data_IF_090625780071
#
_entry.id   IF_090625780071
#
_cell.length_a   1.000
_cell.length_b   1.000
_cell.length_c   1.000
_cell.angle_alpha   90.00
_cell.angle_beta   90.00
_cell.angle_gamma   90.00
#
_symmetry.space_group_name_H-M   'P 1'
#
loop_
_entity.id
_entity.type
_entity.pdbx_description
1 polymer ?
#
# COMPACT_ATOMS: atom_id res chain seq x y z
N UNK A 1 18.08 6.45 -12.72
CA UNK A 1 16.70 5.79 -12.71
C UNK A 1 16.23 5.07 -13.91
N UNK A 2 16.08 5.92 -14.88
CA UNK A 2 15.29 5.77 -16.15
C UNK A 2 16.07 3.82 -16.91
N UNK A 3 16.80 4.13 -16.89
CA UNK A 3 17.59 2.80 -17.36
C UNK A 3 16.81 1.52 -16.40
N UNK A 4 16.96 1.29 -14.88
CA UNK A 4 16.99 0.45 -14.23
C UNK A 4 14.96 0.26 -14.20
N UNK A 5 14.67 1.11 -14.39
CA UNK A 5 13.00 0.97 -14.55
C UNK A 5 12.66 0.59 -16.14
N UNK A 6 13.44 0.33 -17.42
CA UNK A 6 13.86 -0.46 -18.39
C UNK A 6 13.75 -1.79 -18.05
N UNK A 7 14.92 -1.97 -17.16
CA UNK A 7 15.31 -3.15 -16.58
C UNK A 7 14.23 -4.11 -15.70
N UNK A 8 13.78 -2.82 -15.50
CA UNK A 8 13.03 -3.71 -14.41
C UNK A 8 11.29 -4.03 -14.94
N UNK A 9 11.27 -3.76 -16.52
CA UNK A 9 9.96 -3.89 -17.31
C UNK A 9 9.93 -5.11 -17.26
N UNK A 10 9.67 -6.04 -16.56
CA UNK A 10 9.81 -7.65 -16.92
C UNK A 10 8.67 -8.12 -16.54
N UNK A 11 7.75 -8.80 -16.75
CA UNK A 11 6.98 -10.08 -16.09
C UNK A 11 5.68 -8.92 -15.93
N UNK A 12 5.13 -9.46 -14.14
CA UNK A 12 3.91 -8.41 -14.00
C UNK A 12 4.44 -6.40 -13.97
N UNK A 13 5.73 -6.51 -13.88
CA UNK A 13 6.07 -5.38 -13.91
C UNK A 13 6.28 -4.21 -14.47
N UNK A 14 6.15 -4.67 -16.08
CA UNK A 14 6.33 -4.17 -17.52
C UNK A 14 5.31 -2.93 -17.65
N UNK A 15 4.19 -3.15 -17.41
CA UNK A 15 3.14 -1.89 -17.58
C UNK A 15 3.54 -0.65 -16.74
N UNK A 16 3.76 -1.07 -15.52
CA UNK A 16 3.82 0.35 -14.42
C UNK A 16 5.52 0.70 -14.24
N UNK A 17 6.29 0.00 -14.69
CA UNK A 17 7.64 0.04 -15.22
C UNK A 17 7.90 1.01 -16.41
N UNK A 18 7.04 0.69 -17.25
CA UNK A 18 7.05 0.78 -18.71
C UNK A 18 6.41 2.69 -18.18
N UNK A 19 5.36 3.04 -17.91
CA UNK A 19 4.94 3.95 -17.50
C UNK A 19 5.69 5.08 -17.14
N UNK A 20 6.29 4.40 -15.90
CA UNK A 20 7.19 5.27 -14.98
C UNK A 20 8.22 5.60 -16.29
N UNK A 21 9.01 5.03 -16.76
CA UNK A 21 10.10 5.41 -17.80
C UNK A 21 9.63 6.30 -18.65
N UNK A 22 8.45 6.81 -18.96
CA UNK A 22 8.10 7.95 -20.42
C UNK A 22 7.86 8.96 -19.44
N UNK A 23 7.42 8.70 -17.81
CA UNK A 23 7.28 10.03 -17.54
C UNK A 23 8.90 10.80 -17.16
N UNK A 24 8.26 12.21 -16.31
CA UNK A 24 9.64 13.26 -16.11
C UNK A 24 9.56 12.71 -14.51
N UNK A 25 10.51 12.04 -13.98
CA UNK A 25 10.95 11.41 -12.98
C UNK A 25 11.44 12.29 -11.85
N UNK A 26 10.49 12.85 -10.47
CA UNK A 26 11.10 14.18 -10.27
C UNK A 26 11.98 13.59 -8.68
N UNK A 27 13.08 13.34 -8.79
CA UNK A 27 13.52 13.35 -7.00
C UNK A 27 13.19 13.53 -6.49
N UNK A 28 12.76 13.35 -5.18
CA UNK A 28 11.90 13.91 -3.62
C UNK A 28 12.64 13.81 -2.85
N UNK A 29 13.49 14.61 -1.83
CA UNK A 29 13.96 14.23 -0.68
C UNK A 29 13.46 13.38 0.42
N UNK A 30 12.37 12.98 -0.08
CA UNK A 30 11.99 11.69 0.89
C UNK A 30 12.35 10.54 0.64
N UNK A 31 12.80 10.14 -0.49
CA UNK A 31 13.77 8.31 -0.80
C UNK A 31 14.86 9.11 -1.48
N UNK A 32 15.30 10.19 -1.51
CA UNK A 32 16.85 10.65 -2.84
C UNK A 32 17.59 11.37 -1.45
N UNK A 33 18.25 11.33 -0.85
CA UNK A 33 18.64 12.35 0.70
C UNK A 33 20.65 11.97 0.61
N UNK A 34 20.72 12.27 -0.45
CA UNK A 34 22.50 12.05 0.03
C UNK A 34 23.04 12.40 1.07
N UNK A 35 22.48 12.99 2.32
CA UNK A 35 23.03 13.57 3.09
C UNK A 35 22.19 12.93 4.98
N UNK A 36 21.82 11.78 4.08
CA UNK A 36 21.24 10.88 4.92
C UNK A 36 21.95 9.34 4.82
N UNK A 37 22.83 9.43 4.05
CA UNK A 37 23.37 8.03 3.06
C UNK A 37 25.04 8.01 4.11
N UNK A 38 25.42 7.47 4.72
CA UNK A 38 26.68 7.12 5.32
C UNK A 38 27.45 5.99 4.67
N UNK A 39 27.35 4.76 4.81
CA UNK A 39 28.13 3.64 4.59
C UNK A 39 27.56 3.13 3.36
N UNK A 40 26.25 2.87 3.06
CA UNK A 40 25.23 2.00 2.69
C UNK A 40 24.47 2.94 2.12
N UNK A 41 24.10 2.83 0.61
CA UNK A 41 22.91 3.56 -0.54
C UNK A 41 21.42 1.99 -0.31
N UNK A 42 20.50 2.84 -0.64
CA UNK A 42 18.85 1.63 -0.31
C UNK A 42 19.43 0.58 -1.70
N UNK A 43 19.15 -0.54 -1.66
CA UNK A 43 18.89 -1.67 -2.01
C UNK A 43 17.88 -1.51 -2.67
N UNK A 44 18.14 -1.39 -4.56
CA UNK A 44 17.55 -1.03 -5.75
C UNK A 44 17.91 -1.97 -6.86
N UNK A 45 16.52 -2.44 -7.59
CA UNK A 45 16.92 -3.19 -8.64
C UNK A 45 18.56 -2.22 -9.86
N UNK A 46 18.96 -3.10 -10.08
CA UNK A 46 20.44 -2.90 -11.35
C UNK A 46 19.47 -2.55 -12.62
N UNK A 47 20.43 -2.27 -13.18
CA UNK A 47 20.38 -1.96 -14.62
C UNK A 47 20.21 -2.88 -16.02
N UNK A 48 20.45 -4.19 -15.20
CA UNK A 48 20.65 -5.43 -16.12
C UNK A 48 19.36 -6.15 -15.73
N UNK A 49 18.98 -6.39 -17.25
CA UNK A 49 17.65 -7.02 -17.50
C UNK A 49 17.90 -8.23 -16.74
N UNK A 50 16.50 -8.97 -16.25
CA UNK A 50 16.45 -10.00 -15.66
C UNK A 50 15.47 -11.21 -16.14
N UNK A 51 15.75 -12.35 -16.65
CA UNK A 51 14.83 -13.71 -16.28
C UNK A 51 14.28 -14.05 -15.40
N UNK A 52 13.05 -13.74 -15.20
CA UNK A 52 12.39 -14.05 -13.96
C UNK A 52 12.26 -15.87 -14.27
N UNK A 53 12.34 -16.30 -14.90
CA UNK A 53 11.87 -17.85 -15.02
C UNK A 53 13.44 -18.46 -14.65
N UNK A 54 14.56 -17.91 -14.73
CA UNK A 54 15.60 -18.42 -14.39
C UNK A 54 15.98 -18.40 -12.70
N UNK A 55 15.17 -17.76 -11.91
CA UNK A 55 15.07 -17.25 -10.54
C UNK A 55 14.68 -18.69 -9.95
N UNK A 56 14.88 -18.97 -8.48
CA UNK A 56 14.33 -20.09 -7.53
C UNK A 56 12.96 -19.48 -7.02
N UNK A 57 12.92 -19.77 -6.70
CA UNK A 57 11.28 -18.81 -5.70
C UNK A 57 11.66 -17.78 -4.62
N UNK A 58 12.69 -18.10 -4.10
CA UNK A 58 13.14 -17.37 -2.74
C UNK A 58 13.92 -16.47 -3.70
N UNK A 59 14.28 -16.44 -4.19
CA UNK A 59 15.38 -15.47 -5.37
C UNK A 59 14.29 -14.52 -6.01
N UNK A 60 12.92 -15.12 -6.39
CA UNK A 60 11.82 -14.43 -6.67
C UNK A 60 11.23 -13.66 -5.84
N UNK A 61 11.09 -13.67 -4.56
CA UNK A 61 10.14 -13.50 -3.46
C UNK A 61 10.68 -12.16 -3.18
N UNK A 62 11.94 -12.35 -3.19
CA UNK A 62 13.03 -10.81 -2.80
C UNK A 62 12.70 -9.92 -3.83
N UNK A 63 13.16 -10.21 -5.15
CA UNK A 63 13.28 -9.19 -5.94
C UNK A 63 11.88 -8.89 -6.23
N UNK A 64 10.63 -9.74 -5.96
CA UNK A 64 9.76 -8.86 -6.10
C UNK A 64 9.30 -7.70 -4.85
N UNK A 65 9.72 -8.19 -3.72
CA UNK A 65 10.04 -7.16 -3.02
C UNK A 65 10.20 -5.96 -2.92
N UNK A 66 11.59 -5.89 -3.69
CA UNK A 66 12.99 -4.87 -4.44
C UNK A 66 11.97 -3.87 -5.18
N UNK A 67 11.47 -4.37 -6.19
CA UNK A 67 10.80 -4.14 -7.37
C UNK A 67 9.79 -3.53 -7.06
N UNK A 68 8.71 -4.12 -6.15
CA UNK A 68 7.69 -3.03 -6.17
C UNK A 68 7.98 -1.86 -5.14
N UNK A 69 8.57 -2.19 -3.83
CA UNK A 69 9.28 -1.29 -3.58
C UNK A 69 9.95 0.20 -4.03
N UNK A 70 10.72 0.06 -5.22
CA UNK A 70 10.82 0.64 -6.00
C UNK A 70 10.04 1.47 -6.83
N UNK A 71 9.59 0.68 -7.60
CA UNK A 71 8.06 0.85 -8.59
C UNK A 71 6.99 1.96 -7.58
N UNK A 72 6.62 1.44 -6.46
CA UNK A 72 5.93 2.49 -5.73
C UNK A 72 6.69 3.90 -5.46
N UNK A 73 7.69 3.50 -4.55
CA UNK A 73 7.98 5.10 -4.46
C UNK A 73 8.46 6.18 -5.81
N UNK A 74 8.52 5.98 -6.60
CA UNK A 74 8.45 6.73 -8.26
C UNK A 74 7.04 6.74 -8.73
N UNK A 75 6.19 5.81 -8.01
CA UNK A 75 4.50 6.11 -8.48
C UNK A 75 4.36 7.55 -7.76
N UNK A 76 3.16 7.96 -8.31
CA UNK A 76 2.23 9.27 -7.41
C UNK A 76 1.41 8.80 -6.67
N UNK A 77 1.35 9.87 -5.64
CA UNK A 77 0.53 9.39 -4.33
C UNK A 77 -0.98 8.63 -4.70
N UNK A 78 -1.22 7.61 -3.57
CA UNK A 78 -2.66 7.51 -3.77
C UNK A 78 -4.10 8.75 -3.35
N UNK A 79 -4.34 8.88 -4.10
CA UNK A 79 -5.68 9.55 -3.60
C UNK A 79 -6.79 9.69 -3.19
N UNK A 80 -7.51 9.83 -2.15
CA UNK A 80 -8.64 9.01 -1.58
C UNK A 80 -9.46 9.89 -1.19
N UNK A 81 -10.52 10.08 -1.40
CA UNK A 81 -11.62 10.50 -0.53
C UNK A 81 -12.47 10.10 0.88
N UNK A 82 -11.98 11.07 1.98
CA UNK A 82 -13.11 10.16 3.31
C UNK A 82 -13.98 10.83 3.99
N UNK A 83 -15.16 10.02 3.75
CA UNK A 83 -16.55 10.30 3.71
C UNK A 83 -16.59 10.26 5.48
N UNK A 84 -17.04 10.85 6.17
CA UNK A 84 -17.29 10.37 7.92
C UNK A 84 -18.80 11.31 8.44
N UNK A 85 -19.59 10.28 8.80
CA UNK A 85 -21.04 10.49 8.84
C UNK A 85 -21.41 10.42 10.35
N UNK A 86 -21.69 11.24 11.28
CA UNK A 86 -22.09 10.89 12.63
C UNK A 86 -23.56 11.26 12.99
N UNK A 87 -24.25 10.47 13.52
CA UNK A 87 -25.37 10.81 13.50
C UNK A 87 -25.75 10.57 14.85
N UNK A 88 -27.10 10.52 15.50
CA UNK A 88 -27.71 10.06 17.06
C UNK A 88 -28.97 9.46 16.96
N UNK A 89 -29.00 8.58 17.32
CA UNK A 89 -30.24 7.83 17.62
C UNK A 89 -30.39 7.86 19.17
N UNK A 90 -31.61 8.75 19.37
CA UNK A 90 -32.25 9.13 20.68
C UNK A 90 -31.18 9.80 21.74
N UNK A 91 -29.90 9.14 22.72
CA UNK A 91 -29.01 9.62 23.58
C UNK A 91 -27.60 9.04 22.94
N UNK A 92 -27.86 8.13 21.87
CA UNK A 92 -26.56 7.04 21.71
C UNK A 92 -26.01 7.97 20.50
N UNK A 93 -24.84 7.81 20.30
CA UNK A 93 -23.91 8.78 19.15
C UNK A 93 -23.71 7.51 18.07
N UNK A 94 -23.79 7.50 17.08
CA UNK A 94 -23.28 6.45 15.87
C UNK A 94 -22.34 7.24 14.75
N UNK A 95 -20.91 6.56 14.13
CA UNK A 95 -20.50 7.18 13.27
C UNK A 95 -20.21 6.23 12.30
N UNK A 96 -19.93 6.17 10.85
CA UNK A 96 -19.61 5.85 10.40
C UNK A 96 -18.44 6.22 9.16
N UNK A 97 -17.38 5.74 8.70
CA UNK A 97 -16.41 5.75 7.99
C UNK A 97 -16.44 5.45 6.35
N UNK A 98 -16.70 5.94 5.27
CA UNK A 98 -16.28 5.46 3.98
C UNK A 98 -15.13 5.99 3.29
N UNK A 99 -14.48 4.97 2.52
CA UNK A 99 -13.10 5.86 1.85
C UNK A 99 -13.66 5.12 -0.15
N UNK A 100 -13.09 6.17 -0.64
CA UNK A 100 -13.76 6.28 -2.04
C UNK A 100 -12.20 6.35 -2.78
N UNK A 101 -11.28 6.03 -3.53
CA UNK A 101 -9.92 5.51 -4.16
C UNK A 101 -10.71 6.64 -5.34
N UNK A 102 -9.69 8.26 -5.45
CA UNK A 102 -9.71 8.81 -6.88
C UNK A 102 -8.47 8.10 -7.77
N UNK A 103 -7.52 7.98 -7.16
CA UNK A 103 -6.39 7.66 -8.12
C UNK A 103 -5.82 6.83 -6.65
N UNK A 104 -5.10 5.24 -7.78
CA UNK A 104 -5.09 4.02 -6.98
C UNK A 104 -3.30 4.59 -6.94
N UNK A 105 -2.92 5.11 -7.44
CA UNK A 105 -1.07 5.56 -7.71
C UNK A 105 -0.83 4.67 -7.08
N UNK A 106 0.29 5.10 -6.26
CA UNK A 106 1.34 3.79 -6.08
C UNK A 106 1.12 2.84 -5.21
N UNK A 107 -0.49 2.26 -4.87
CA UNK A 107 -1.59 1.13 -4.44
C UNK A 107 -1.65 -0.28 -5.77
N UNK A 108 -1.27 1.19 -7.45
CA UNK A 108 -1.48 -0.35 -8.44
C UNK A 108 -0.60 -0.94 -8.57
N UNK A 109 0.79 -0.90 -7.91
CA UNK A 109 2.15 -1.36 -7.73
C UNK A 109 1.65 -2.98 -7.15
N UNK A 110 0.95 -2.74 -6.15
CA UNK A 110 0.40 -3.93 -5.20
C UNK A 110 -0.71 -4.43 -5.48
N UNK A 111 -1.58 -3.69 -6.29
CA UNK A 111 -2.87 -5.00 -7.09
C UNK A 111 -2.27 -5.60 -8.19
N UNK A 112 -1.39 -5.75 -8.88
CA UNK A 112 -0.22 -6.18 -10.19
C UNK A 112 -0.05 -7.23 -9.62
N UNK A 113 0.61 -7.84 -8.57
CA UNK A 113 1.78 -8.91 -8.53
C UNK A 113 1.12 -10.04 -7.97
N UNK A 114 2.69 -10.80 -8.59
CA UNK A 114 2.71 -12.30 -8.28
C UNK A 114 2.08 -12.33 -6.90
N UNK A 115 1.08 -13.04 -6.99
CA UNK A 115 0.37 -14.07 -6.03
C UNK A 115 0.91 -15.67 -6.30
N UNK A 116 1.44 -16.07 -5.36
CA UNK A 116 1.65 -17.29 -4.65
C UNK A 116 1.07 -17.53 -4.36
N UNK A 117 0.34 -19.03 -4.55
CA UNK A 117 -1.25 -19.26 -3.70
C UNK A 117 -1.19 -19.94 -2.58
N UNK A 118 -0.19 -19.21 -1.87
CA UNK A 118 -0.01 -20.15 -0.62
C UNK A 118 -0.25 -19.13 0.81
N UNK A 119 -0.13 -17.90 0.31
CA UNK A 119 0.16 -16.74 1.60
C UNK A 119 -1.71 -16.76 1.91
N UNK A 120 -2.64 -17.22 2.78
CA UNK A 120 -3.70 -16.89 2.87
C UNK A 120 -3.58 -15.90 4.53
N UNK A 121 -2.56 -15.58 4.77
CA UNK A 121 -2.74 -14.98 5.80
C UNK A 121 -2.22 -13.29 6.18
N UNK A 122 -1.48 -12.93 4.64
CA UNK A 122 -1.65 -11.60 4.82
C UNK A 122 -2.82 -11.35 4.83
N UNK A 123 -3.44 -10.30 5.78
CA UNK A 123 -4.10 -9.12 6.24
C UNK A 123 -3.49 -8.35 5.06
N UNK A 124 -3.93 -9.04 3.82
CA UNK A 124 -4.23 -7.59 2.81
C UNK A 124 -5.36 -6.55 3.43
N UNK A 125 -4.35 -5.27 3.85
CA UNK A 125 -5.76 -4.29 4.10
C UNK A 125 -6.04 -3.77 2.64
N UNK A 126 -6.88 -4.68 2.27
CA UNK A 126 -8.16 -4.69 1.39
C UNK A 126 -8.74 -3.00 2.22
N UNK A 127 -8.50 -1.71 1.57
CA UNK A 127 -9.21 -0.42 1.95
C UNK A 127 -10.75 -1.06 1.30
N UNK A 128 -11.51 -1.62 1.86
CA UNK A 128 -13.00 -1.97 1.34
C UNK A 128 -13.05 -0.70 1.21
N UNK A 129 -13.56 -0.43 0.21
CA UNK A 129 -14.32 0.74 -0.60
C UNK A 129 -15.46 0.59 -0.01
N UNK A 130 -15.65 1.28 1.19
CA UNK A 130 -17.20 1.81 1.84
C UNK A 130 -17.59 3.03 1.29
N UNK A 131 -18.54 2.82 0.45
CA UNK A 131 -19.59 4.38 -0.46
C UNK A 131 -20.43 4.50 0.87
N UNK A 132 -20.66 5.66 1.34
CA UNK A 132 -21.61 5.61 2.03
C UNK A 132 -22.18 6.54 1.16
N UNK A 133 -23.74 6.73 1.99
CA UNK A 133 -24.66 7.29 0.37
C UNK A 133 -24.21 8.95 0.90
N UNK A 134 -24.93 9.68 0.35
CA UNK A 134 -24.91 11.13 0.32
C UNK A 134 -26.31 11.55 0.94
N UNK A 135 -25.50 12.23 2.55
CA UNK A 135 -26.30 12.67 3.41
C UNK A 135 -26.06 14.35 3.67
N UNK A 136 -27.31 15.22 3.96
CA UNK A 136 -26.64 16.25 4.18
C UNK A 136 -26.76 16.29 5.95
N UNK A 137 -25.83 17.55 6.50
CA UNK A 137 -26.37 18.03 7.97
C UNK A 137 -27.52 18.17 8.31
N UNK A 138 -28.37 17.39 9.51
CA UNK A 138 -28.96 17.94 9.83
C UNK A 138 -30.46 17.29 9.23
N UNK A 139 -30.35 16.29 8.05
CA UNK A 139 -30.91 15.16 7.58
C UNK A 139 -31.43 13.84 8.79
N UNK A 140 -32.84 13.56 8.84
CA UNK A 140 -32.98 12.61 9.77
C UNK A 140 -33.54 11.19 8.36
N UNK A 141 -32.86 10.43 9.00
CA UNK A 141 -32.93 8.87 8.06
C UNK A 141 -33.42 7.85 8.74
N UNK A 142 -34.37 7.23 8.67
CA UNK A 142 -35.35 5.81 9.50
C UNK A 142 -34.12 4.58 9.32
N UNK A 143 -34.11 4.36 10.97
CA UNK A 143 -33.65 3.50 10.97
C UNK A 143 -34.24 1.79 10.73
N UNK A 144 -33.56 1.49 9.93
CA UNK A 144 -34.30 0.30 9.08
C UNK A 144 -34.18 -1.43 9.97
N UNK A 145 -32.45 -1.22 10.83
CA UNK A 145 -32.18 -2.34 11.27
C UNK A 145 -31.42 -1.84 12.54
N UNK A 146 -31.11 -2.58 13.83
CA UNK A 146 -29.73 -2.23 15.07
C UNK A 146 -29.09 -4.02 14.80
N UNK A 147 -28.19 -4.16 14.99
CA UNK A 147 -27.78 -5.23 14.97
C UNK A 147 -26.76 -5.01 15.79
N UNK A 148 -26.36 -6.00 16.83
CA UNK A 148 -25.79 -5.92 18.45
C UNK A 148 -24.50 -7.04 17.99
N UNK A 149 -23.01 -6.45 17.93
CA UNK A 149 -22.03 -7.27 17.49
C UNK A 149 -20.99 -7.81 18.43
N UNK A 150 -21.26 -8.94 19.00
CA UNK A 150 -19.93 -9.20 20.59
C UNK A 150 -18.55 -9.50 19.90
N UNK A 151 -17.58 -8.84 20.41
CA UNK A 151 -16.32 -9.09 20.23
C UNK A 151 -15.65 -9.03 20.79
N UNK A 152 -14.72 -9.51 21.67
CA UNK A 152 -13.29 -9.45 22.33
C UNK A 152 -12.04 -9.28 21.68
N UNK A 153 -11.51 -8.09 22.49
CA UNK A 153 -10.35 -7.51 22.18
C UNK A 153 -8.89 -8.18 22.10
N UNK A 154 -8.56 -8.08 21.08
CA UNK A 154 -7.09 -8.89 20.84
C UNK A 154 -5.88 -8.13 21.90
N UNK A 155 -5.21 -8.73 22.45
CA UNK A 155 -3.75 -8.29 22.63
C UNK A 155 -2.99 -7.97 21.03
N UNK A 156 -2.16 -6.55 21.31
CA UNK A 156 -1.12 -6.42 20.47
C UNK A 156 -0.44 -7.64 19.98
N UNK A 157 0.05 -7.70 18.68
CA UNK A 157 1.11 -8.81 18.29
C UNK A 157 2.44 -8.74 19.36
N UNK A 158 2.55 -9.87 19.87
CA UNK A 158 3.98 -10.21 19.65
C UNK A 158 4.98 -9.49 18.40
N UNK A 159 6.28 -8.88 19.27
CA UNK A 159 7.30 -8.43 17.78
C UNK A 159 7.95 -9.83 17.10
N UNK A 160 7.89 -9.44 15.99
CA UNK A 160 8.77 -10.76 15.20
C UNK A 160 9.83 -9.70 15.07
N UNK A 161 11.20 -10.59 14.66
CA UNK A 161 12.42 -10.61 14.84
C UNK A 161 12.35 -8.73 14.22
N UNK A 162 12.31 -8.57 12.87
CA UNK A 162 11.97 -6.91 12.39
C UNK A 162 11.10 -5.96 12.87
N UNK A 163 10.07 -6.23 13.40
CA UNK A 163 9.10 -5.56 13.95
C UNK A 163 10.31 -5.22 15.53
N UNK A 164 11.13 -5.54 16.11
CA UNK A 164 11.50 -5.66 17.40
C UNK A 164 12.98 -4.72 16.87
N UNK A 165 13.31 -4.69 15.59
CA UNK A 165 14.30 -4.44 15.19
C UNK A 165 13.65 -2.90 15.23
N UNK A 166 12.96 -2.49 14.08
CA UNK A 166 12.38 -1.40 14.17
C UNK A 166 11.87 -0.14 14.76
N UNK A 167 11.36 -1.17 16.22
CA UNK A 167 11.05 -0.09 17.58
C UNK A 167 11.74 -0.06 17.90
N UNK A 168 13.49 -0.61 18.42
CA UNK A 168 14.63 -0.39 18.90
C UNK A 168 15.43 1.20 18.05
N UNK A 169 15.56 1.19 16.95
CA UNK A 169 15.74 2.30 16.12
C UNK A 169 14.93 3.69 16.23
N UNK A 170 13.35 3.66 16.45
CA UNK A 170 12.80 4.55 17.12
C UNK A 170 11.97 4.33 18.54
N UNK A 171 12.37 4.37 19.41
CA UNK A 171 12.01 4.26 21.07
C UNK A 171 10.85 4.77 20.80
#
# INVERSE_FOLDING_TARGET
LKERLKASAVGPYSKIAGRLSMQKLQANKSFVNDSKVSDHHAIIPTEQFVQLDHMSNEERKIYDLVVRRFLAVLSPACEYEETSISGTIGEERFSAKGNFIKSAGWREVYESGYTDGEDEDEEQTTFSQISLPDVQKGETLPVTALTITEGKTKPPACFTEGTLIAAMENP
#
